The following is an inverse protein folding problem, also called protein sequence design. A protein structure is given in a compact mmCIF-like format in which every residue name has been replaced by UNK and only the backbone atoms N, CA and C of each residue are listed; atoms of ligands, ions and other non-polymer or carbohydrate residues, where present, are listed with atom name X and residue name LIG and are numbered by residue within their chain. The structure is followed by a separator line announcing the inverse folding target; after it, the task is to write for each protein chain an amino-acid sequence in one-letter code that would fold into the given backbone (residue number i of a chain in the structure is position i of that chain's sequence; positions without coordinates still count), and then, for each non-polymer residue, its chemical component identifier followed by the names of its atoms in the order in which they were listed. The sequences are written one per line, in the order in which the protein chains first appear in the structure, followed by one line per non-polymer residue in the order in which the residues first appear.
data_IF_421817866680
#
_entry.id   IF_421817866680
#
_cell.length_a   1.000
_cell.length_b   1.000
_cell.length_c   1.000
_cell.angle_alpha   90.00
_cell.angle_beta   90.00
_cell.angle_gamma   90.00
#
_symmetry.space_group_name_H-M   'P 1'
#
loop_
_entity.id
_entity.type
_entity.pdbx_description
1 polymer ?
#
# COMPACT_ATOMS: atom_id res chain seq x y z
N UNK A 1 -5.52 -19.42 4.07
CA UNK A 1 -6.83 -19.65 4.61
C UNK A 1 -7.84 -18.31 4.10
N UNK A 2 -7.35 -17.17 4.12
CA UNK A 2 -7.86 -16.49 3.53
C UNK A 2 -8.80 -16.26 2.09
N UNK A 3 -7.90 -16.67 1.02
CA UNK A 3 -7.87 -17.66 -0.26
C UNK A 3 -8.66 -18.59 -0.17
N UNK A 4 -8.88 -19.78 0.13
CA UNK A 4 -9.90 -20.53 0.39
C UNK A 4 -11.62 -20.55 0.72
N UNK A 5 -11.23 -19.28 1.62
CA UNK A 5 -12.66 -18.74 1.71
C UNK A 5 -12.91 -17.35 0.72
N UNK A 6 -12.46 -16.59 0.22
CA UNK A 6 -12.50 -15.78 -0.85
C UNK A 6 -13.05 -16.72 -2.04
N UNK A 7 -12.21 -18.12 -2.54
CA UNK A 7 -12.92 -18.32 -3.56
C UNK A 7 -13.68 -19.55 -3.44
N UNK A 8 -14.48 -19.75 -1.97
CA UNK A 8 -15.22 -20.30 -1.69
C UNK A 8 -17.06 -19.43 -1.64
N UNK A 9 -17.13 -18.30 -1.67
CA UNK A 9 -17.78 -17.38 -1.52
C UNK A 9 -17.71 -16.38 -2.20
N UNK A 10 -16.60 -15.68 -2.86
CA UNK A 10 -16.35 -15.00 -4.07
C UNK A 10 -15.62 -15.43 -5.42
N UNK A 11 -16.15 -14.64 -6.38
CA UNK A 11 -15.77 -14.81 -7.70
C UNK A 11 -14.42 -14.10 -7.97
N UNK A 12 -13.71 -14.46 -7.54
CA UNK A 12 -12.41 -13.48 -7.17
C UNK A 12 -11.24 -14.31 -7.52
N UNK A 13 -10.10 -13.23 -8.02
CA UNK A 13 -8.85 -13.87 -8.03
C UNK A 13 -8.12 -13.09 -6.97
N UNK A 14 -7.07 -13.94 -6.19
CA UNK A 14 -6.28 -13.02 -5.03
C UNK A 14 -5.01 -13.11 -5.65
N UNK A 15 -3.99 -12.42 -5.62
CA UNK A 15 -2.51 -12.40 -5.32
C UNK A 15 -1.56 -11.78 -4.32
N UNK A 16 -0.65 -12.97 -3.71
CA UNK A 16 0.25 -12.70 -2.80
C UNK A 16 1.07 -11.93 -2.76
N UNK A 17 1.33 -10.24 -2.22
CA UNK A 17 2.23 -9.41 -3.04
C UNK A 17 3.28 -9.42 -1.90
N UNK A 18 2.75 -10.17 -0.78
CA UNK A 18 4.07 -10.23 0.54
C UNK A 18 3.79 -10.26 1.97
N UNK A 19 4.43 -9.71 2.86
CA UNK A 19 4.15 -9.71 4.62
C UNK A 19 5.02 -8.67 4.88
N UNK A 20 4.84 -8.13 5.89
CA UNK A 20 5.73 -7.31 6.75
C UNK A 20 6.07 -8.27 8.32
N UNK A 21 6.77 -8.28 8.43
CA UNK A 21 7.41 -9.18 9.79
C UNK A 21 6.96 -8.50 10.80
N UNK A 22 6.99 -9.06 12.05
CA UNK A 22 6.92 -8.58 13.31
C UNK A 22 8.02 -7.43 14.11
N UNK A 23 8.35 -6.54 13.79
CA UNK A 23 9.62 -5.90 13.77
C UNK A 23 9.86 -4.72 15.22
N UNK A 24 10.55 -4.88 16.11
CA UNK A 24 10.68 -4.30 17.76
C UNK A 24 11.02 -2.39 17.31
N UNK A 25 11.65 -3.00 15.77
CA UNK A 25 12.12 -1.22 15.16
C UNK A 25 11.21 -0.42 15.01
N UNK A 26 10.25 -1.26 14.38
CA UNK A 26 8.82 -0.60 14.24
C UNK A 26 8.15 0.47 15.17
N UNK A 27 7.82 -0.80 16.60
CA UNK A 27 7.52 0.02 17.63
C UNK A 27 8.13 0.98 18.18
N UNK A 28 9.57 0.97 17.72
CA UNK A 28 10.32 2.12 18.15
C UNK A 28 10.64 3.44 17.69
N UNK A 29 10.11 3.09 16.27
CA UNK A 29 9.93 4.38 15.42
C UNK A 29 8.83 5.02 15.18
N UNK A 30 7.56 4.36 15.54
CA UNK A 30 6.05 5.25 15.50
C UNK A 30 6.35 5.75 16.88
N UNK A 31 6.95 5.62 18.22
CA UNK A 31 7.30 6.18 19.45
C UNK A 31 8.14 7.22 19.27
N UNK A 32 8.92 7.33 18.40
CA UNK A 32 9.77 8.40 17.80
C UNK A 32 9.34 9.60 16.71
N UNK A 33 7.62 9.08 16.19
CA UNK A 33 7.08 9.72 15.68
C UNK A 33 7.76 10.28 14.42
N UNK A 34 8.71 9.01 13.92
CA UNK A 34 9.24 8.89 12.37
C UNK A 34 8.87 7.87 11.85
N UNK A 35 8.47 7.73 10.71
CA UNK A 35 8.10 6.64 9.99
C UNK A 35 10.03 5.49 9.81
N UNK A 36 9.47 4.07 9.80
CA UNK A 36 10.69 3.28 10.24
C UNK A 36 11.02 2.86 9.17
N UNK A 37 10.88 3.36 8.34
CA UNK A 37 11.51 3.42 6.84
C UNK A 37 12.87 4.47 6.70
N UNK A 38 12.61 5.54 7.70
CA UNK A 38 13.33 6.79 7.77
C UNK A 38 14.59 6.86 8.76
N UNK A 39 13.60 5.70 10.16
CA UNK A 39 14.66 5.60 11.32
C UNK A 39 15.51 4.99 10.96
N UNK A 40 14.75 3.63 10.87
CA UNK A 40 15.51 2.03 10.47
C UNK A 40 15.72 1.89 9.38
N UNK A 41 16.14 2.48 8.04
CA UNK A 41 15.94 1.84 6.80
C UNK A 41 16.20 -0.04 6.32
N UNK A 42 17.44 0.18 7.39
CA UNK A 42 17.93 -2.00 7.78
C UNK A 42 16.69 -2.75 8.48
N UNK A 43 15.86 -2.00 8.88
CA UNK A 43 14.77 -3.37 9.73
C UNK A 43 14.38 -4.35 9.01
N UNK A 44 13.96 -4.81 9.10
CA UNK A 44 13.16 -6.01 8.27
C UNK A 44 11.75 -5.76 8.07
N UNK A 45 11.08 -4.73 8.81
CA UNK A 45 9.81 -4.19 8.52
C UNK A 45 10.21 -3.14 7.19
N UNK A 46 11.43 -2.18 7.22
CA UNK A 46 11.50 -1.57 6.42
C UNK A 46 12.08 -1.51 5.06
N UNK A 47 12.52 -3.10 5.14
CA UNK A 47 13.30 -3.74 3.92
C UNK A 47 11.88 -4.52 3.20
N UNK A 48 11.22 -4.98 3.87
CA UNK A 48 9.53 -6.23 3.34
C UNK A 48 9.01 -4.46 2.73
N UNK A 49 8.42 -3.18 3.34
CA UNK A 49 7.81 -2.12 3.12
C UNK A 49 8.65 -1.56 1.66
N UNK A 50 9.72 -1.77 1.72
CA UNK A 50 10.56 -1.60 0.30
C UNK A 50 10.59 -2.53 -0.73
N UNK A 51 10.57 -3.72 -0.74
CA UNK A 51 10.05 -4.65 -1.24
C UNK A 51 8.92 -4.18 -2.17
N UNK A 52 7.66 -4.56 -1.24
CA UNK A 52 6.81 -4.45 -2.03
C UNK A 52 6.06 -2.95 -2.51
N UNK A 53 6.81 -1.62 -2.40
CA UNK A 53 7.05 -0.63 -3.13
C UNK A 53 7.32 -0.92 -4.10
N UNK A 54 8.79 -1.52 -4.64
CA UNK A 54 9.25 -1.58 -6.02
C UNK A 54 8.25 -2.67 -6.87
N UNK A 55 7.42 -3.78 -5.97
CA UNK A 55 6.71 -4.78 -6.81
C UNK A 55 5.31 -4.06 -6.74
N UNK A 56 4.94 -2.91 -6.33
CA UNK A 56 3.75 -2.41 -6.07
C UNK A 56 3.93 -1.32 -7.78
N UNK A 57 5.36 -0.85 -7.78
CA UNK A 57 5.49 0.34 -9.22
C UNK A 57 5.24 -0.57 -10.34
N UNK A 58 5.69 -1.87 -10.30
CA UNK A 58 5.86 -2.87 -11.55
C UNK A 58 3.98 -3.25 -11.78
N UNK A 59 2.79 -2.81 -11.08
CA UNK A 59 1.72 -3.18 -11.45
C UNK A 59 1.06 -2.41 -13.21
N UNK A 60 0.56 -3.57 -14.06
CA UNK A 60 0.37 -2.78 -14.90
C UNK A 60 -0.84 -1.41 -14.58
N UNK A 61 -0.37 -0.26 -15.21
CA UNK A 61 -1.22 0.68 -15.36
C UNK A 61 -1.99 0.71 -16.23
N UNK A 62 -3.25 1.03 -15.94
CA UNK A 62 -4.40 0.56 -17.14
C UNK A 62 -4.05 1.95 -18.17
N UNK A 63 -3.42 1.46 -19.31
CA UNK A 63 -3.20 2.50 -20.91
C UNK A 63 -3.98 2.58 -21.24
N UNK A 64 -4.69 3.91 -20.82
CA UNK A 64 -6.25 4.93 -21.41
C UNK A 64 -7.58 4.70 -20.97
N UNK A 65 -8.73 5.05 -21.25
CA UNK A 65 -9.70 5.27 -20.81
C UNK A 65 -10.62 4.84 -21.10
N UNK A 66 -10.46 3.21 -20.67
CA UNK A 66 -11.18 1.91 -21.10
C UNK A 66 -13.00 2.11 -20.78
N UNK A 67 -13.44 3.04 -21.18
CA UNK A 67 -14.69 3.31 -21.11
C UNK A 67 -15.73 2.92 -20.14
N UNK A 68 -14.98 2.43 -18.66
CA UNK A 68 -15.41 2.48 -17.33
C UNK A 68 -14.53 2.98 -16.34
N UNK A 69 -13.93 4.01 -16.57
CA UNK A 69 -13.31 5.13 -15.59
C UNK A 69 -14.20 6.66 -15.32
N UNK A 70 -15.52 5.80 -14.76
CA UNK A 70 -16.86 6.97 -13.99
C UNK A 70 -16.52 6.84 -12.67
N UNK A 71 -16.14 5.64 -11.99
CA UNK A 71 -16.18 5.27 -10.73
C UNK A 71 -15.42 6.89 -9.82
N UNK A 72 -13.34 6.40 -10.42
CA UNK A 72 -12.88 6.92 -9.52
C UNK A 72 -12.36 8.08 -9.68
N UNK A 73 -13.05 8.99 -10.65
CA UNK A 73 -13.32 10.31 -11.44
C UNK A 73 -14.21 11.11 -10.47
N UNK A 74 -15.33 10.83 -10.72
CA UNK A 74 -16.32 10.89 -9.81
C UNK A 74 -16.30 11.06 -8.25
N UNK A 75 -15.69 10.52 -7.71
CA UNK A 75 -14.98 10.75 -5.82
C UNK A 75 -14.25 11.62 -5.73
N UNK A 76 -13.20 11.49 -7.22
CA UNK A 76 -11.80 12.97 -6.87
C UNK A 76 -12.03 14.36 -7.10
N UNK A 77 -13.24 14.30 -7.92
CA UNK A 77 -14.14 15.41 -8.38
C UNK A 77 -14.28 16.31 -7.03
N UNK A 78 -15.18 15.31 -6.38
CA UNK A 78 -16.04 16.19 -5.24
C UNK A 78 -14.81 16.16 -4.16
N UNK A 79 -13.40 16.00 -3.50
CA UNK A 79 -11.98 15.55 -2.77
C UNK A 79 -11.89 17.22 -3.33
N UNK A 80 -11.31 18.10 -2.06
CA UNK A 80 -10.41 19.38 -2.42
C UNK A 80 -9.44 18.65 -2.41
N UNK A 81 -8.17 19.12 -3.28
CA UNK A 81 -6.96 18.10 -3.26
C UNK A 81 -6.53 18.28 -1.50
N UNK A 82 -6.17 17.33 -0.82
CA UNK A 82 -5.81 17.48 0.69
C UNK A 82 -4.07 17.85 0.30
N UNK A 83 -3.44 19.13 0.26
CA UNK A 83 -2.41 19.65 0.42
C UNK A 83 -1.58 18.93 1.82
N UNK A 84 -0.99 17.63 1.11
CA UNK A 84 -0.21 17.30 2.37
C UNK A 84 0.88 17.84 2.21
N UNK A 85 1.05 18.85 3.69
CA UNK A 85 2.16 19.53 4.12
C UNK A 85 3.05 18.69 4.80
N UNK A 86 4.10 18.86 4.51
CA UNK A 86 5.43 17.90 5.43
C UNK A 86 5.55 18.65 6.46
N UNK A 87 4.43 18.62 7.73
CA UNK A 87 4.78 19.55 8.93
C UNK A 87 6.71 18.76 9.06
N UNK A 88 7.51 19.62 9.50
CA UNK A 88 8.91 19.71 9.99
C UNK A 88 8.77 19.29 11.34
#
# INVERSE_FOLDING_TARGET
RFERVATRFLTVELDYVGEIPEDPFLRRSIREQRPVVVAYPQAPASMALKTLGLRADMWPVAEGPRGNVEFFVERLIRRPSVRLEVVR
#
